data_IF_364725568037
#
_entry.id   IF_364725568037
#
_cell.length_a   1.000
_cell.length_b   1.000
_cell.length_c   1.000
_cell.angle_alpha   90.00
_cell.angle_beta   90.00
_cell.angle_gamma   90.00
#
_symmetry.space_group_name_H-M   'P 1'
#
loop_
_entity.id
_entity.type
_entity.pdbx_description
1 polymer ?
#
# COMPACT_ATOMS: atom_id res chain seq x y z
N UNK A 1 -6.13 29.86 10.02
CA UNK A 1 -6.58 29.25 8.95
C UNK A 1 -7.76 29.95 9.01
N UNK A 2 -7.47 30.02 7.37
CA UNK A 2 -8.54 30.69 6.32
C UNK A 2 -9.32 29.94 5.85
N UNK A 3 -10.44 29.81 6.15
CA UNK A 3 -11.77 28.94 5.49
C UNK A 3 -12.35 29.87 5.08
N UNK A 4 -11.97 30.37 4.07
CA UNK A 4 -12.40 30.97 2.57
C UNK A 4 -13.29 30.68 1.17
N UNK A 5 -14.01 30.92 0.70
CA UNK A 5 -14.92 30.43 -0.66
C UNK A 5 -13.83 31.70 -1.65
N UNK A 6 -12.53 31.21 -1.78
CA UNK A 6 -11.86 32.45 -2.65
C UNK A 6 -10.29 31.70 -2.38
N UNK A 7 -10.05 31.93 -3.18
CA UNK A 7 -8.27 31.49 -3.55
C UNK A 7 -7.72 31.96 -2.92
N UNK A 8 -6.46 30.90 -2.34
CA UNK A 8 -5.39 31.17 -1.41
C UNK A 8 -4.60 30.64 -1.86
N UNK A 9 -3.62 31.75 -1.77
CA UNK A 9 -1.94 32.03 -2.27
C UNK A 9 -1.45 31.67 -1.15
N UNK A 10 -0.85 31.06 -0.44
CA UNK A 10 0.12 30.24 0.66
C UNK A 10 1.43 29.70 0.78
N UNK A 11 2.16 30.60 0.78
CA UNK A 11 3.78 29.85 1.01
C UNK A 11 4.08 30.10 2.40
N UNK A 12 4.73 28.92 2.05
CA UNK A 12 5.30 27.99 3.76
C UNK A 12 6.58 28.85 4.04
N UNK A 13 7.42 28.43 4.75
CA UNK A 13 9.19 28.73 5.63
C UNK A 13 10.07 27.72 4.86
N UNK A 14 11.16 27.40 6.25
CA UNK A 14 12.06 26.66 6.18
C UNK A 14 11.76 24.63 7.39
N UNK A 15 10.52 25.07 7.55
CA UNK A 15 9.82 24.33 8.81
C UNK A 15 8.40 23.85 7.84
N UNK A 16 8.28 22.90 8.25
CA UNK A 16 7.14 21.76 7.99
C UNK A 16 5.39 22.49 8.08
N UNK A 17 4.71 23.04 7.73
CA UNK A 17 3.89 23.46 7.77
C UNK A 17 2.68 22.66 7.02
N UNK A 18 1.26 23.20 7.17
CA UNK A 18 0.21 23.00 6.56
C UNK A 18 -0.82 24.23 5.70
N UNK A 19 -0.57 23.88 4.78
CA UNK A 19 -0.61 24.59 3.73
C UNK A 19 -2.58 24.35 3.51
N UNK A 20 -3.91 24.97 3.34
CA UNK A 20 -5.12 24.56 3.49
C UNK A 20 -5.52 24.99 2.44
N UNK A 21 -5.89 24.28 1.19
CA UNK A 21 -6.26 24.90 -0.02
C UNK A 21 -7.69 25.49 0.28
N UNK A 22 -8.26 26.51 -0.32
CA UNK A 22 -9.43 27.25 -0.59
C UNK A 22 -10.45 26.97 -1.72
N UNK A 23 -12.01 27.13 -1.91
CA UNK A 23 -12.48 26.75 -3.07
C UNK A 23 -11.80 28.29 -4.03
N UNK A 24 -11.57 27.91 -5.38
CA UNK A 24 -10.85 28.46 -6.46
C UNK A 24 -9.32 28.51 -6.53
N UNK A 25 -8.83 28.99 -8.06
CA UNK A 25 -7.30 28.66 -8.38
C UNK A 25 -6.35 28.96 -7.28
N UNK A 26 -5.20 28.06 -6.04
CA UNK A 26 -4.71 28.36 -5.52
C UNK A 26 -3.06 28.39 -6.35
N UNK A 27 -2.60 29.18 -5.53
CA UNK A 27 -1.17 28.69 -5.40
C UNK A 27 -0.08 28.25 -3.58
N UNK A 28 -0.14 26.73 -3.56
CA UNK A 28 0.70 26.62 -2.64
C UNK A 28 2.16 26.14 -2.35
N UNK A 29 2.85 26.77 -1.90
CA UNK A 29 4.63 26.54 -2.09
C UNK A 29 4.48 26.14 -0.30
N UNK A 30 5.03 25.33 -0.28
CA UNK A 30 5.94 24.95 1.35
C UNK A 30 6.88 25.25 1.39
N UNK A 31 7.59 25.37 0.38
CA UNK A 31 9.23 25.89 0.54
C UNK A 31 10.00 24.87 1.04
N UNK A 32 10.14 25.02 2.27
CA UNK A 32 11.48 24.08 2.75
C UNK A 32 10.66 23.17 3.86
N UNK A 33 11.23 21.90 4.22
CA UNK A 33 10.80 20.95 5.48
C UNK A 33 9.69 20.17 4.86
N UNK A 34 8.72 19.62 5.47
CA UNK A 34 7.81 18.38 5.56
C UNK A 34 6.60 18.88 5.18
N UNK A 35 6.08 19.68 4.07
CA UNK A 35 5.01 20.23 4.19
C UNK A 35 3.52 19.13 3.87
N UNK A 36 2.47 20.13 3.91
CA UNK A 36 1.05 19.36 3.88
C UNK A 36 0.15 20.24 3.01
N UNK A 37 -0.42 19.93 2.10
CA UNK A 37 -1.34 20.42 1.92
C UNK A 37 -2.73 19.69 1.80
N UNK A 38 -3.74 19.89 2.23
CA UNK A 38 -5.05 19.74 2.84
C UNK A 38 -5.95 20.39 2.15
N UNK A 39 -7.21 19.51 1.66
CA UNK A 39 -8.13 20.01 0.77
C UNK A 39 -9.56 19.79 1.72
N UNK A 40 -9.42 19.48 2.97
CA UNK A 40 -10.43 19.34 3.95
C UNK A 40 -11.59 20.02 3.86
N UNK A 41 -11.77 21.48 2.99
CA UNK A 41 -13.06 22.22 2.93
C UNK A 41 -13.21 21.95 1.31
N UNK A 42 -12.62 21.24 0.70
CA UNK A 42 -13.31 20.92 -0.94
C UNK A 42 -14.43 21.25 -0.79
N UNK A 43 -15.80 21.41 -1.88
CA UNK A 43 -16.90 21.57 -1.70
C UNK A 43 -16.92 20.34 -2.36
N UNK A 44 -16.60 19.92 -3.26
CA UNK A 44 -16.72 18.16 -3.75
C UNK A 44 -15.49 17.35 -3.92
N UNK A 45 -15.32 15.94 -4.26
CA UNK A 45 -13.96 15.03 -4.52
C UNK A 45 -12.65 16.21 -5.23
N UNK A 46 -11.31 16.05 -4.71
CA UNK A 46 -10.46 16.49 -5.72
C UNK A 46 -9.73 15.00 -6.32
N UNK A 47 -8.97 15.89 -7.38
CA UNK A 47 -8.49 15.11 -7.89
C UNK A 47 -6.99 15.37 -7.99
N UNK A 48 -5.86 15.18 -7.21
CA UNK A 48 -4.47 15.82 -7.25
C UNK A 48 -3.34 15.09 -7.19
N UNK A 49 -2.07 15.46 -8.13
CA UNK A 49 -1.21 14.99 -8.18
C UNK A 49 -0.04 16.29 -7.70
N UNK A 50 1.22 15.02 -6.62
CA UNK A 50 1.71 15.95 -6.48
C UNK A 50 3.49 16.14 -7.65
N UNK A 51 3.01 15.04 -8.07
CA UNK A 51 4.00 15.48 -9.81
C UNK A 51 3.57 16.21 -10.43
N UNK A 52 2.45 17.00 -10.43
CA UNK A 52 2.10 17.80 -11.01
C UNK A 52 2.74 19.37 -10.69
N UNK A 53 3.92 20.11 -11.55
CA UNK A 53 4.61 21.01 -10.76
C UNK A 53 3.80 22.45 -11.78
N UNK A 54 3.07 22.25 -12.48
CA UNK A 54 1.59 23.15 -12.86
C UNK A 54 0.82 23.82 -12.14
N UNK A 55 -0.48 24.26 -13.11
CA UNK A 55 -1.57 24.10 -12.82
C UNK A 55 -2.22 22.89 -13.02
N UNK A 56 -3.37 22.65 -12.10
CA UNK A 56 -3.81 21.43 -12.33
C UNK A 56 -5.36 21.89 -12.03
N UNK A 57 -6.15 21.08 -12.71
CA UNK A 57 -7.79 20.97 -12.35
C UNK A 57 -8.16 20.22 -11.17
N UNK A 58 -7.97 20.74 -10.02
CA UNK A 58 -8.23 19.50 -8.45
C UNK A 58 -9.81 19.05 -8.90
N UNK A 59 -10.69 19.98 -9.58
CA UNK A 59 -12.16 19.72 -8.96
C UNK A 59 -12.44 20.36 -8.02
N UNK A 60 -12.91 20.08 -6.56
CA UNK A 60 -13.76 20.72 -6.03
C UNK A 60 -13.02 21.23 -5.51
N UNK A 61 -11.70 22.43 -5.51
CA UNK A 61 -11.04 23.21 -5.03
C UNK A 61 -10.21 24.07 -6.14
N UNK A 62 -10.81 23.96 -7.62
CA UNK A 62 -10.55 24.91 -8.97
C UNK A 62 -9.30 24.44 -9.77
N UNK A 63 -8.57 25.33 -9.74
CA UNK A 63 -6.99 25.07 -10.45
C UNK A 63 -6.33 25.42 -9.70
N UNK A 64 -5.13 24.53 -8.94
CA UNK A 64 -4.11 25.09 -8.15
C UNK A 64 -3.16 24.44 -8.91
N UNK A 65 -1.80 25.60 -8.02
CA UNK A 65 -0.65 24.81 -8.43
C UNK A 65 -0.11 24.59 -6.76
N UNK A 66 0.57 23.26 -6.74
CA UNK A 66 1.31 22.67 -5.86
C UNK A 66 2.70 23.06 -6.02
N UNK A 67 3.67 23.11 -4.94
CA UNK A 67 5.03 23.81 -4.59
C UNK A 67 5.51 22.98 -3.70
N UNK A 68 7.16 22.23 -3.56
CA UNK A 68 7.59 21.40 -2.37
C UNK A 68 6.29 21.16 -1.51
N UNK A 69 5.85 19.84 -1.29
CA UNK A 69 4.90 19.60 -0.95
C UNK A 69 5.22 18.27 -1.11
N UNK A 70 5.08 17.38 0.24
CA UNK A 70 5.90 16.20 0.68
C UNK A 70 4.27 15.47 0.88
N UNK A 71 3.30 15.47 1.35
CA UNK A 71 1.85 15.57 2.38
C UNK A 71 0.86 15.98 1.38
N UNK A 72 -0.26 15.06 1.10
CA UNK A 72 -1.63 15.28 0.91
C UNK A 72 -2.70 15.17 1.42
N UNK A 73 -3.18 15.47 1.85
CA UNK A 73 -5.17 15.56 2.93
C UNK A 73 -5.79 16.02 1.76
N UNK A 74 -7.04 14.76 1.43
CA UNK A 74 -7.83 14.71 0.47
C UNK A 74 -9.11 15.54 1.37
N UNK A 75 -10.37 16.15 0.27
CA UNK A 75 -11.46 15.98 1.20
C UNK A 75 -12.33 14.74 1.97
N UNK A 76 -13.89 15.38 2.07
CA UNK A 76 -14.68 14.49 2.74
C UNK A 76 -15.40 13.58 1.56
N UNK A 77 -15.15 13.14 0.23
CA UNK A 77 -15.76 13.16 -0.87
C UNK A 77 -14.73 12.24 -1.35
N UNK A 78 -15.06 11.32 -2.91
CA UNK A 78 -14.13 10.65 -3.24
C UNK A 78 -13.28 10.94 -3.99
N UNK A 79 -12.07 11.10 -2.96
CA UNK A 79 -10.82 12.13 -4.02
C UNK A 79 -9.78 10.92 -5.02
N UNK A 80 -9.31 11.57 -5.27
CA UNK A 80 -8.11 10.87 -6.04
C UNK A 80 -6.87 11.43 -5.70
N UNK A 81 -5.87 10.70 -5.66
CA UNK A 81 -4.72 11.38 -4.94
C UNK A 81 -3.91 10.62 -5.22
N UNK A 82 -2.81 11.33 -6.01
CA UNK A 82 -1.41 10.68 -6.44
C UNK A 82 -0.10 11.41 -5.62
N UNK A 83 1.00 10.60 -5.58
CA UNK A 83 2.23 11.53 -4.65
C UNK A 83 2.87 11.65 -6.23
N UNK A 84 4.91 11.78 -5.52
CA UNK A 84 5.29 12.33 -6.87
C UNK A 84 6.34 10.86 -7.10
N UNK A 85 7.34 11.18 -7.21
CA UNK A 85 8.81 10.59 -7.15
C UNK A 85 9.63 10.37 -6.03
N UNK A 86 9.18 10.97 -4.93
CA UNK A 86 9.71 10.90 -3.64
C UNK A 86 9.38 10.37 -2.27
N UNK A 87 9.55 10.37 -1.34
CA UNK A 87 8.71 9.42 -0.55
C UNK A 87 7.39 10.66 -0.04
N UNK A 88 6.19 9.99 -0.16
CA UNK A 88 5.14 10.98 -0.05
C UNK A 88 4.28 10.64 1.06
N UNK A 89 3.11 10.79 1.58
CA UNK A 89 2.29 10.35 2.71
C UNK A 89 0.85 11.37 2.26
N UNK A 90 0.05 10.06 1.90
CA UNK A 90 -1.36 10.65 1.07
C UNK A 90 -2.49 10.19 2.33
N UNK A 91 -3.27 10.82 2.46
CA UNK A 91 -4.18 10.84 2.89
C UNK A 91 -6.32 11.08 2.79
N UNK A 92 -6.47 10.11 2.28
CA UNK A 92 -7.63 10.35 1.61
C UNK A 92 -8.92 10.88 2.06
N UNK A 93 -9.34 10.80 3.24
CA UNK A 93 -10.19 11.22 4.78
C UNK A 93 -11.29 10.61 4.73
N UNK A 94 -12.57 10.97 4.20
CA UNK A 94 -14.20 10.50 4.33
C UNK A 94 -14.35 9.98 3.02
N UNK A 95 -14.52 8.91 2.71
CA UNK A 95 -15.26 8.66 0.96
C UNK A 95 -14.52 7.64 0.60
N UNK A 96 -15.05 7.61 -0.29
CA UNK A 96 -14.59 5.96 -1.47
C UNK A 96 -13.06 7.04 -2.24
N UNK A 97 -11.91 6.78 -1.55
CA UNK A 97 -10.41 7.40 -2.27
C UNK A 97 -9.79 6.68 -2.94
N UNK A 98 -8.98 7.12 -3.79
CA UNK A 98 -8.08 6.56 -4.74
C UNK A 98 -6.91 7.25 -4.87
N UNK A 99 -5.85 6.03 -3.55
CA UNK A 99 -4.43 6.27 -3.19
C UNK A 99 -3.43 5.80 -4.14
N UNK A 100 -2.85 6.79 -4.87
CA UNK A 100 -1.69 6.20 -5.93
C UNK A 100 -0.30 7.06 -5.31
N UNK A 101 1.02 6.37 -5.26
CA UNK A 101 1.87 7.12 -4.10
C UNK A 101 2.49 7.33 -5.08
N UNK A 102 2.33 6.42 -6.86
CA UNK A 102 3.54 7.02 -7.47
C UNK A 102 4.75 6.56 -7.46
N UNK A 103 5.68 6.77 -7.61
CA UNK A 103 7.26 5.86 -7.21
C UNK A 103 8.27 7.10 -6.06
N UNK A 104 8.52 5.78 -4.70
CA UNK A 104 8.37 6.47 -3.82
C UNK A 104 9.21 5.27 -2.61
N UNK A 105 8.82 5.76 -1.02
CA UNK A 105 8.35 4.98 -0.24
C UNK A 105 7.12 5.89 0.56
N UNK A 106 6.40 5.11 0.10
CA UNK A 106 5.13 6.21 0.50
C UNK A 106 4.30 5.40 1.53
N UNK A 107 3.70 6.84 2.18
CA UNK A 107 2.70 5.66 3.21
C UNK A 107 1.20 6.47 2.63
N UNK A 108 0.32 5.43 2.55
CA UNK A 108 -1.09 5.95 1.84
C UNK A 108 -1.61 5.30 2.89
N UNK A 109 -2.97 6.53 3.61
CA UNK A 109 -4.41 5.85 4.20
C UNK A 109 -5.35 6.29 3.44
N UNK A 110 -6.13 5.39 3.58
CA UNK A 110 -7.44 5.73 2.19
C UNK A 110 -8.29 6.80 3.68
N UNK A 111 -8.07 6.20 5.13
CA UNK A 111 -9.32 6.32 6.29
C UNK A 111 -10.74 6.04 6.16
N UNK A 112 -11.82 6.56 5.89
CA UNK A 112 -13.26 5.94 6.19
C UNK A 112 -13.54 5.93 4.96
N UNK A 113 -13.99 4.72 4.29
CA UNK A 113 -14.44 4.49 3.34
C UNK A 113 -14.42 3.19 2.84
N UNK A 114 -14.61 3.18 1.29
CA UNK A 114 -14.20 1.75 0.28
C UNK A 114 -12.75 2.49 -0.13
N UNK A 115 -11.39 2.17 -0.08
CA UNK A 115 -10.21 2.34 -0.57
C UNK A 115 -9.22 1.91 -1.49
N UNK A 116 -8.75 2.54 -2.51
CA UNK A 116 -8.41 1.91 -3.23
C UNK A 116 -6.91 2.05 -3.67
N UNK A 117 -6.21 1.90 -3.31
CA UNK A 117 -4.31 2.00 -2.93
C UNK A 117 -3.95 1.23 -4.45
N UNK A 118 -2.98 1.90 -5.04
CA UNK A 118 -2.55 1.66 -6.40
C UNK A 118 -1.31 1.42 -6.63
N UNK A 119 -0.47 0.74 -6.85
CA UNK A 119 0.73 0.25 -7.47
C UNK A 119 0.94 -0.73 -8.69
N UNK A 120 2.02 -0.23 -8.95
CA UNK A 120 3.16 -0.57 -9.96
C UNK A 120 4.51 -1.23 -9.98
N UNK A 121 4.66 -2.01 -10.27
CA UNK A 121 6.20 -2.86 -10.40
C UNK A 121 7.14 -1.72 -10.09
N UNK A 122 8.08 -1.41 -9.21
CA UNK A 122 9.25 -0.51 -9.15
C UNK A 122 8.71 0.66 -8.39
N UNK A 123 7.47 0.91 -8.00
CA UNK A 123 6.97 1.93 -7.53
C UNK A 123 7.59 2.07 -5.98
N UNK A 124 7.91 1.11 -5.94
CA UNK A 124 9.03 1.01 -4.13
C UNK A 124 8.39 0.40 -3.13
N UNK A 125 8.65 1.06 -1.87
CA UNK A 125 8.14 0.37 -0.15
C UNK A 125 6.96 1.23 0.12
N UNK A 126 6.13 0.52 0.06
CA UNK A 126 5.22 1.79 0.16
C UNK A 126 3.95 1.25 1.48
N UNK A 127 3.57 1.67 2.45
CA UNK A 127 2.99 1.43 3.75
C UNK A 127 1.53 2.07 3.51
N UNK A 128 0.53 0.94 3.73
CA UNK A 128 -0.72 1.12 3.76
C UNK A 128 -1.53 0.77 4.87
N UNK A 129 -2.11 1.97 5.32
CA UNK A 129 -3.05 1.93 6.52
C UNK A 129 -4.22 2.49 6.23
N UNK A 130 -5.45 1.40 6.45
CA UNK A 130 -6.49 1.43 6.55
C UNK A 130 -7.35 1.28 8.09
N UNK A 131 -8.22 2.31 7.72
CA UNK A 131 -9.37 2.30 9.18
C UNK A 131 -10.54 1.53 9.21
N UNK A 132 -11.13 1.04 8.13
CA UNK A 132 -12.34 1.05 7.81
C UNK A 132 -12.75 0.59 6.65
N UNK A 133 -13.25 -0.44 5.96
CA UNK A 133 -13.83 -0.27 4.82
C UNK A 133 -14.14 -1.62 3.61
N UNK A 134 -14.40 -1.57 2.74
CA UNK A 134 -13.77 -2.72 1.74
C UNK A 134 -12.91 -2.30 0.72
N UNK A 135 -12.01 -2.75 0.80
CA UNK A 135 -10.65 -1.71 0.82
C UNK A 135 -9.67 -2.71 -0.53
N UNK A 136 -9.15 -2.15 -1.69
CA UNK A 136 -8.46 -2.62 -2.50
C UNK A 136 -7.24 -2.49 -2.76
N UNK A 137 -6.40 -3.21 -2.53
CA UNK A 137 -4.68 -3.01 -3.19
C UNK A 137 -5.29 -3.32 -5.05
N UNK A 138 -4.98 -2.43 -5.56
CA UNK A 138 -5.15 -2.22 -7.35
C UNK A 138 -3.55 -2.60 -7.52
N UNK A 139 -3.02 -3.26 -8.24
CA UNK A 139 -1.58 -3.99 -8.91
C UNK A 139 -2.11 -3.65 -10.35
N UNK A 140 -1.47 -2.75 -10.52
CA UNK A 140 -1.63 -2.35 -12.17
C UNK A 140 -0.58 -3.13 -13.35
N UNK A 141 0.18 -3.28 -12.81
CA UNK A 141 0.66 -4.33 -13.76
C UNK A 141 1.45 -5.74 -13.41
N UNK A 142 0.93 -6.22 -12.49
CA UNK A 142 1.71 -7.34 -11.92
C UNK A 142 0.21 -7.87 -11.65
N UNK A 143 0.90 -9.72 -12.09
CA UNK A 143 -0.65 -10.73 -11.93
C UNK A 143 0.01 -11.08 -11.00
N UNK A 144 -1.01 -12.26 -10.42
CA UNK A 144 -1.01 -13.07 -9.40
C UNK A 144 0.85 -14.37 -9.62
N UNK A 145 1.11 -14.53 -10.46
CA UNK A 145 2.54 -14.80 -10.26
C UNK A 145 3.33 -14.50 -10.49
N UNK A 146 3.52 -12.67 -10.34
CA UNK A 146 4.57 -11.36 -10.33
C UNK A 146 4.81 -11.37 -8.76
N UNK A 147 3.81 -11.73 -7.92
CA UNK A 147 3.69 -11.47 -6.22
C UNK A 147 3.66 -12.37 -5.69
N UNK A 148 4.29 -12.54 -4.29
CA UNK A 148 4.09 -13.29 -3.27
C UNK A 148 3.81 -12.15 -1.89
N UNK A 149 3.22 -13.68 -1.21
CA UNK A 149 2.43 -12.77 0.12
C UNK A 149 3.29 -13.59 1.33
N UNK A 150 4.19 -12.54 2.03
CA UNK A 150 5.14 -13.07 2.75
C UNK A 150 4.29 -12.70 4.07
N UNK A 151 4.50 -13.42 5.18
CA UNK A 151 4.48 -12.75 6.82
C UNK A 151 5.75 -12.13 7.27
N UNK A 152 5.30 -11.08 7.89
CA UNK A 152 5.92 -10.18 8.95
C UNK A 152 5.83 -11.05 9.99
N UNK A 153 6.60 -10.60 11.52
CA UNK A 153 7.26 -11.53 12.07
C UNK A 153 5.72 -11.82 13.08
N UNK A 154 5.99 -12.74 13.77
CA UNK A 154 4.90 -13.41 14.50
C UNK A 154 3.58 -14.21 13.54
N UNK A 155 3.77 -14.35 12.13
CA UNK A 155 2.52 -15.48 11.26
C UNK A 155 1.68 -14.50 11.09
N UNK A 156 1.70 -13.08 10.74
CA UNK A 156 0.52 -12.49 9.67
C UNK A 156 0.86 -12.02 8.39
N UNK A 157 0.25 -12.47 7.50
CA UNK A 157 0.83 -11.67 5.91
C UNK A 157 1.03 -10.42 5.84
N UNK A 158 1.76 -9.70 6.19
CA UNK A 158 1.85 -7.74 6.56
C UNK A 158 2.40 -7.65 5.05
N UNK A 159 2.72 -8.01 4.30
CA UNK A 159 3.81 -7.68 2.87
C UNK A 159 3.33 -8.29 1.20
N UNK A 160 2.98 -7.60 0.59
CA UNK A 160 2.60 -8.25 -0.60
C UNK A 160 3.91 -7.70 -1.36
N UNK A 161 5.18 -8.52 -1.99
CA UNK A 161 5.82 -8.43 -2.64
C UNK A 161 5.90 -8.53 -4.02
N UNK A 162 6.23 -7.30 -4.64
CA UNK A 162 6.81 -7.76 -6.01
C UNK A 162 8.28 -8.32 -6.28
N UNK A 163 7.70 -9.39 -6.87
CA UNK A 163 8.84 -10.84 -7.17
C UNK A 163 9.77 -10.10 -8.21
N UNK A 164 9.07 -9.16 -9.16
CA UNK A 164 9.92 -8.57 -10.38
C UNK A 164 11.33 -7.93 -9.92
N UNK A 165 11.16 -6.87 -8.47
CA UNK A 165 11.80 -5.74 -8.22
C UNK A 165 12.35 -6.07 -6.67
N UNK A 166 11.60 -7.00 -6.23
CA UNK A 166 11.91 -7.15 -4.89
C UNK A 166 10.99 -6.00 -3.74
N UNK A 167 10.66 -5.18 -4.26
CA UNK A 167 9.99 -4.19 -3.13
C UNK A 167 8.58 -4.43 -2.72
N UNK A 168 8.33 -3.76 -1.81
CA UNK A 168 6.81 -4.35 -0.69
C UNK A 168 6.30 -3.83 -0.77
N UNK A 169 4.61 -3.45 -0.62
CA UNK A 169 3.30 -3.45 0.13
C UNK A 169 3.69 -3.60 1.37
N UNK A 170 3.84 -2.87 2.33
CA UNK A 170 3.37 -3.41 3.31
C UNK A 170 2.20 -2.70 4.14
N UNK A 171 1.18 -3.31 4.73
CA UNK A 171 -0.07 -3.89 5.49
C UNK A 171 -0.18 -3.78 6.76
N UNK A 172 0.29 -2.63 7.33
CA UNK A 172 0.72 -2.68 8.70
C UNK A 172 0.08 -2.23 9.37
N UNK A 173 -0.06 -3.68 9.86
CA UNK A 173 -1.15 -4.47 11.17
C UNK A 173 -2.52 -4.28 10.87
N UNK A 174 -2.63 -4.34 9.66
CA UNK A 174 -3.69 -5.22 8.90
C UNK A 174 -3.95 -6.16 8.53
N UNK A 175 -3.02 -7.27 8.74
CA UNK A 175 -3.57 -8.57 8.37
C UNK A 175 -2.81 -9.67 10.03
N UNK A 176 -3.52 -9.20 10.77
CA UNK A 176 -3.38 -9.92 12.48
C UNK A 176 -3.96 -11.56 12.46
N UNK A 177 -3.17 -12.21 12.86
CA UNK A 177 -3.73 -13.48 13.42
C UNK A 177 -3.52 -13.41 15.01
N UNK A 178 -4.43 -14.40 15.84
CA UNK A 178 -5.32 -15.27 15.64
C UNK A 178 -6.87 -14.57 15.58
N UNK A 179 -7.12 -13.77 14.32
CA UNK A 179 -8.16 -13.30 13.82
C UNK A 179 -7.87 -12.18 13.16
N UNK A 180 -7.64 -12.42 11.66
CA UNK A 180 -8.26 -11.13 11.33
C UNK A 180 -9.14 -10.50 11.75
N UNK A 181 -8.93 -9.33 12.54
CA UNK A 181 -9.53 -8.96 13.50
C UNK A 181 -11.08 -8.58 12.68
N UNK A 182 -12.18 -9.31 12.98
CA UNK A 182 -13.68 -8.82 12.68
C UNK A 182 -13.92 -7.28 12.70
N UNK A 183 -13.30 -6.71 13.15
CA UNK A 183 -13.42 -5.15 13.08
C UNK A 183 -13.25 -4.15 11.82
N UNK A 184 -13.12 -5.24 10.40
CA UNK A 184 -13.15 -4.57 9.46
C UNK A 184 -12.30 -3.36 8.72
N UNK A 185 -10.79 -3.50 9.54
CA UNK A 185 -9.80 -2.59 9.22
C UNK A 185 -8.91 -3.26 8.72
N UNK A 186 -9.21 -3.97 7.52
CA UNK A 186 -7.94 -4.83 6.41
C UNK A 186 -8.17 -4.27 5.11
N UNK A 187 -7.53 -4.63 4.93
CA UNK A 187 -7.24 -4.61 3.01
C UNK A 187 -8.49 -5.69 2.60
N UNK A 188 -9.29 -5.86 2.41
CA UNK A 188 -9.93 -7.07 1.51
C UNK A 188 -9.84 -7.59 0.90
N UNK A 189 -9.39 -7.17 -0.42
CA UNK A 189 -8.87 -7.15 -1.97
C UNK A 189 -7.89 -7.03 -2.63
N UNK A 190 -7.12 -8.08 -3.26
CA UNK A 190 -5.91 -7.74 -3.75
C UNK A 190 -6.11 -7.84 -5.13
N UNK A 191 -6.68 -6.75 -6.04
CA UNK A 191 -6.86 -6.85 -7.25
C UNK A 191 -5.53 -7.01 -8.66
N UNK A 192 -5.44 -7.52 -9.32
CA UNK A 192 -4.10 -7.85 -10.29
C UNK A 192 -4.50 -7.17 -11.66
N UNK A 193 -3.64 -7.14 -12.56
CA UNK A 193 -3.68 -6.71 -14.09
C UNK A 193 -4.42 -7.26 -14.92
N UNK A 194 -4.89 -8.68 -14.59
CA UNK A 194 -5.29 -9.97 -15.51
C UNK A 194 -6.95 -9.66 -15.24
N UNK A 195 -7.05 -8.97 -14.54
CA UNK A 195 -8.80 -9.06 -13.34
C UNK A 195 -8.76 -9.80 -12.70
N UNK A 196 -7.72 -10.60 -12.12
CA UNK A 196 -7.94 -11.38 -11.20
C UNK A 196 -7.82 -10.69 -9.65
N UNK A 197 -9.21 -10.81 -8.55
CA UNK A 197 -9.27 -10.74 -7.36
C UNK A 197 -8.81 -11.65 -6.26
N UNK A 198 -8.10 -11.66 -5.52
CA UNK A 198 -7.90 -11.84 -4.37
C UNK A 198 -8.28 -11.82 -3.18
N UNK A 199 -9.22 -12.61 -2.74
CA UNK A 199 -9.96 -12.46 -1.15
C UNK A 199 -8.66 -12.49 -0.43
N UNK A 200 -9.29 -12.35 1.21
CA UNK A 200 -8.41 -12.34 2.54
C UNK A 200 -8.12 -13.94 2.45
N UNK A 201 -9.16 -14.82 1.87
CA UNK A 201 -8.83 -16.22 2.35
C UNK A 201 -7.72 -16.66 0.97
N UNK A 202 -7.82 -16.16 0.16
CA UNK A 202 -6.52 -16.73 -0.90
C UNK A 202 -5.66 -15.82 -0.68
N UNK A 203 -5.23 -14.62 -0.06
CA UNK A 203 -4.32 -14.16 0.07
C UNK A 203 -3.46 -15.12 1.67
N UNK A 204 -4.07 -15.28 2.45
CA UNK A 204 -3.48 -16.25 3.65
C UNK A 204 -3.07 -17.26 2.63
N UNK A 205 -4.06 -18.22 2.10
CA UNK A 205 -3.58 -19.41 1.44
C UNK A 205 -1.92 -19.00 0.69
N UNK A 206 -1.70 -18.40 0.17
CA UNK A 206 -0.48 -17.61 -0.72
C UNK A 206 0.31 -17.74 0.65
N UNK A 207 0.27 -16.89 1.38
CA UNK A 207 1.10 -16.63 2.49
C UNK A 207 1.70 -18.27 3.35
N UNK A 208 0.54 -19.00 3.50
CA UNK A 208 0.98 -20.40 3.87
C UNK A 208 1.45 -21.06 2.88
N UNK A 209 1.35 -21.02 1.83
CA UNK A 209 2.10 -21.97 0.85
C UNK A 209 3.53 -21.12 0.69
N UNK A 210 3.78 -19.76 0.61
CA UNK A 210 5.38 -19.46 0.72
C UNK A 210 5.82 -19.71 2.05
N UNK A 211 5.15 -19.57 3.39
CA UNK A 211 5.37 -20.22 4.46
C UNK A 211 6.52 -22.04 3.96
N UNK A 212 4.99 -22.12 4.17
CA UNK A 212 4.94 -24.18 3.70
C UNK A 212 6.81 -24.52 2.56
N UNK A 213 6.84 -23.70 1.92
CA UNK A 213 8.47 -23.80 0.61
C UNK A 213 9.47 -23.62 1.66
N UNK A 214 9.11 -22.31 2.30
CA UNK A 214 10.48 -21.99 3.31
C UNK A 214 11.01 -22.73 4.03
N UNK A 215 9.88 -23.02 4.95
CA UNK A 215 10.04 -24.81 5.76
C UNK A 215 11.08 -25.58 5.10
N UNK A 216 10.63 -25.55 3.97
CA UNK A 216 10.73 -27.13 3.12
C UNK A 216 12.38 -26.88 2.85
N UNK A 217 12.39 -26.17 1.92
CA UNK A 217 13.77 -25.59 1.65
C UNK A 217 14.42 -25.19 2.86
N UNK A 218 14.52 -25.05 3.98
CA UNK A 218 15.12 -24.79 4.87
C UNK A 218 15.24 -26.47 5.78
N UNK A 219 14.38 -26.94 5.76
CA UNK A 219 14.61 -28.59 6.11
C UNK A 219 15.56 -29.13 5.26
N UNK A 220 15.32 -29.36 4.14
CA UNK A 220 16.07 -29.62 2.99
C UNK A 220 17.55 -29.45 3.05
N UNK A 221 18.07 -27.96 3.32
CA UNK A 221 19.04 -27.57 3.35
C UNK A 221 20.59 -28.24 4.15
N UNK A 222 19.40 -28.82 5.16
CA UNK A 222 20.15 -29.02 6.33
C UNK A 222 20.84 -30.86 6.24
N UNK A 223 20.30 -31.51 4.85
CA UNK A 223 20.62 -33.06 4.41
C UNK A 223 22.18 -33.11 3.89
N UNK A 224 22.93 -34.38 4.44
CA UNK A 224 23.79 -34.51 3.80
C UNK A 224 23.98 -35.15 3.22
N UNK A 225 25.11 -35.23 1.93
CA UNK A 225 25.24 -35.97 1.11
C UNK A 225 25.08 -37.15 1.09
N UNK A 226 23.98 -38.19 0.42
CA UNK A 226 23.97 -39.83 0.94
C UNK A 226 25.22 -40.53 0.46
N UNK A 227 25.14 -41.62 1.49
CA UNK A 227 26.92 -42.23 1.61
C UNK A 227 27.01 -42.96 0.14
N UNK A 228 27.55 -43.82 -0.27
CA UNK A 228 27.57 -44.21 -1.50
C UNK A 228 26.94 -45.84 -1.10
N UNK A 229 26.15 -46.08 -2.26
CA UNK A 229 24.87 -47.13 -2.05
C UNK A 229 23.19 -46.91 -1.34
N UNK A 230 23.70 -45.70 -0.64
CA UNK A 230 22.03 -45.20 0.15
C UNK A 230 21.19 -45.19 -0.94
N UNK A 231 20.03 -46.44 -0.89
CA UNK A 231 19.31 -46.00 -1.63
C UNK A 231 17.74 -45.79 -0.95
N UNK A 232 17.84 -45.46 0.43
CA UNK A 232 16.78 -44.61 1.16
C UNK A 232 17.39 -43.89 1.85
N UNK A 233 16.48 -42.99 2.26
CA UNK A 233 16.52 -41.29 3.32
C UNK A 233 16.97 -41.49 4.45
N UNK A 234 17.88 -41.06 5.16
CA UNK A 234 17.96 -41.58 6.53
C UNK A 234 16.38 -41.62 7.58
N UNK A 235 16.04 -41.81 8.67
CA UNK A 235 14.77 -42.07 9.02
C UNK A 235 14.59 -40.21 9.59
N UNK A 236 15.35 -39.63 10.45
CA UNK A 236 15.71 -38.06 10.46
C UNK A 236 15.13 -37.19 9.76
N UNK A 237 15.72 -37.38 8.78
CA UNK A 237 15.59 -36.80 7.10
C UNK A 237 13.73 -36.57 6.81
N UNK A 238 13.08 -38.06 6.72
CA UNK A 238 11.90 -38.96 6.55
C UNK A 238 11.11 -37.97 7.88
N UNK A 239 11.21 -37.70 8.70
CA UNK A 239 10.48 -37.07 10.24
C UNK A 239 10.83 -35.76 9.83
N UNK A 240 11.64 -35.09 9.24
CA UNK A 240 11.54 -33.81 9.66
C UNK A 240 10.85 -33.45 8.19
N UNK A 241 10.36 -33.92 7.03
CA UNK A 241 9.60 -33.93 5.83
C UNK A 241 8.61 -33.88 5.86
N UNK A 242 7.74 -34.90 6.77
CA UNK A 242 6.36 -35.92 6.93
C UNK A 242 5.46 -34.36 7.52
N UNK A 243 5.48 -33.52 8.42
CA UNK A 243 4.58 -32.34 8.45
C UNK A 243 4.95 -31.55 7.48
N UNK A 244 6.20 -31.35 6.61
CA UNK A 244 6.30 -30.22 5.32
C UNK A 244 5.13 -30.88 4.06
N UNK A 245 5.28 -32.35 3.52
CA UNK A 245 4.97 -33.03 2.99
C UNK A 245 3.44 -33.17 3.34
N UNK A 246 2.72 -33.42 4.61
CA UNK A 246 1.47 -33.31 4.94
C UNK A 246 0.45 -32.34 4.64
N UNK A 247 1.07 -31.13 4.54
CA UNK A 247 0.51 -29.85 3.91
C UNK A 247 -0.17 -30.08 2.58
N UNK A 248 -1.90 -29.54 2.48
CA UNK A 248 -2.68 -29.75 1.10
C UNK A 248 -1.42 -29.01 0.22
N UNK A 249 -0.61 -29.44 -0.37
CA UNK A 249 0.05 -28.86 -1.96
C UNK A 249 -0.31 -28.79 -3.38
N UNK A 250 -1.57 -27.83 -2.91
CA UNK A 250 -2.57 -27.80 -4.03
C UNK A 250 -2.22 -26.32 -4.84
#
# INVERSE_FOLDING_TARGET
>A
MLNTTAAIDGTGNALSNVLYAGAGDNVLDGLGGNDWVSYAYAGSAVNVSLATTGAQATGGSGTDTLRNVEYLFGSNYNDILTGSSRADVLSGGLGNDTLDGAAGADTLNGGAGHDTYRYRSGDGNDTVLDTGGDDTVELLDLNPGDVRIIEGLNGNPDHIVDALTGYTITLDLQMVSPGWSADGKQVEHLRFADGTVWNSEQMRAAAEMERSVSLLVQAMATFAVPAPGQTTWPQDHQNSLAPLLAVDWR
#
